data_IF_030370549894
#
_entry.id   IF_030370549894
#
_cell.length_a   1.000
_cell.length_b   1.000
_cell.length_c   1.000
_cell.angle_alpha   90.00
_cell.angle_beta   90.00
_cell.angle_gamma   90.00
#
_symmetry.space_group_name_H-M   'P 1'
#
loop_
_entity.id
_entity.type
_entity.pdbx_description
1 polymer ?
#
# COMPACT_ATOMS: atom_id res chain seq x y z
N UNK A 1 -14.48 3.62 23.76
CA UNK A 1 -13.20 4.54 23.55
C UNK A 1 -13.38 5.14 22.46
N UNK A 2 -12.99 6.11 22.56
CA UNK A 2 -12.57 7.18 21.34
C UNK A 2 -10.87 7.50 21.22
N UNK A 3 -10.19 7.20 19.97
CA UNK A 3 -9.03 7.97 20.32
C UNK A 3 -8.60 8.64 18.73
N UNK A 4 -8.16 9.45 18.87
CA UNK A 4 -7.92 10.61 17.61
C UNK A 4 -6.49 10.65 17.50
N UNK A 5 -6.22 10.42 16.05
CA UNK A 5 -4.80 10.26 15.62
C UNK A 5 -4.47 11.60 15.11
N UNK A 6 -3.70 12.59 15.92
CA UNK A 6 -3.47 14.02 15.16
C UNK A 6 -2.89 14.39 13.65
N UNK A 7 -2.11 13.20 13.31
CA UNK A 7 -1.14 13.21 12.13
C UNK A 7 -0.34 12.05 11.67
N UNK A 8 0.14 12.18 10.71
CA UNK A 8 0.81 10.51 10.02
C UNK A 8 2.16 11.21 10.37
N UNK A 9 2.90 10.13 9.94
CA UNK A 9 4.26 9.49 10.22
C UNK A 9 4.81 9.76 8.62
N UNK A 10 5.83 10.29 7.77
CA UNK A 10 5.88 9.79 6.83
C UNK A 10 7.02 9.05 6.66
N UNK A 11 6.91 7.78 6.24
CA UNK A 11 7.82 6.37 6.03
C UNK A 11 8.85 6.86 4.87
N UNK A 12 10.25 6.99 5.02
CA UNK A 12 10.93 7.17 4.09
C UNK A 12 11.01 5.76 3.35
N UNK A 13 10.96 6.32 1.86
CA UNK A 13 11.27 5.06 0.80
C UNK A 13 11.57 5.42 -0.85
N UNK A 14 12.33 4.92 -1.23
CA UNK A 14 13.09 5.21 -2.78
C UNK A 14 12.11 5.08 -3.36
N UNK A 15 12.76 6.24 -5.00
CA UNK A 15 11.67 6.31 -6.05
C UNK A 15 11.03 6.90 -6.24
N UNK A 16 10.76 8.29 -4.95
CA UNK A 16 9.89 9.15 -5.61
C UNK A 16 8.73 9.00 -4.64
N UNK A 17 8.31 7.55 -4.10
CA UNK A 17 6.98 7.81 -3.44
C UNK A 17 6.97 7.95 -2.06
N UNK A 18 5.93 8.54 -1.99
CA UNK A 18 5.56 9.11 -0.47
C UNK A 18 4.73 8.26 -0.17
N UNK A 19 4.90 7.75 1.59
CA UNK A 19 4.01 6.85 2.13
C UNK A 19 3.57 7.78 3.68
N UNK A 20 2.34 8.07 3.79
CA UNK A 20 2.01 8.66 5.20
C UNK A 20 0.78 7.46 5.93
N UNK A 21 2.15 7.19 7.01
CA UNK A 21 0.90 6.21 8.17
C UNK A 21 0.35 6.52 8.82
N UNK A 22 -1.21 6.29 8.67
CA UNK A 22 -1.75 6.99 9.43
C UNK A 22 -2.02 6.42 10.98
N UNK A 23 -2.36 5.06 10.85
CA UNK A 23 -2.30 4.16 11.72
C UNK A 23 -1.90 3.17 11.53
N UNK A 24 -0.96 2.14 12.33
CA UNK A 24 -0.07 1.48 12.03
C UNK A 24 1.58 1.23 13.17
N UNK A 25 2.36 0.32 12.74
CA UNK A 25 3.18 0.29 14.18
C UNK A 25 3.85 0.91 14.21
N UNK A 26 4.16 1.89 13.42
CA UNK A 26 5.02 3.58 13.70
C UNK A 26 4.47 4.66 14.27
N UNK A 27 3.29 5.16 13.59
CA UNK A 27 2.47 6.25 13.88
C UNK A 27 1.65 6.47 15.35
N UNK A 28 0.97 5.20 15.53
CA UNK A 28 -0.07 5.30 16.37
C UNK A 28 0.46 3.94 17.35
N UNK A 29 0.77 3.11 17.12
CA UNK A 29 1.39 1.70 17.60
C UNK A 29 0.34 0.45 17.46
N UNK A 30 -0.53 0.63 16.52
CA UNK A 30 -1.73 -0.49 16.33
C UNK A 30 -0.78 -1.82 15.81
N UNK A 31 -1.14 -2.81 15.76
CA UNK A 31 -0.20 -4.10 15.22
C UNK A 31 -1.63 -5.08 14.66
N UNK A 32 -2.68 -4.79 14.81
CA UNK A 32 -4.07 -5.17 14.14
C UNK A 32 -4.37 -5.20 12.35
N UNK A 33 -4.40 -3.19 12.68
CA UNK A 33 -4.33 -2.69 11.47
C UNK A 33 -3.38 -1.77 11.02
N UNK A 34 -2.72 -1.19 9.83
CA UNK A 34 -2.08 0.13 8.73
C UNK A 34 -3.04 0.53 7.79
N UNK A 35 -3.19 1.61 8.25
CA UNK A 35 -3.58 2.69 6.92
C UNK A 35 -2.65 3.31 6.58
N UNK A 36 -2.47 3.47 5.64
CA UNK A 36 -1.47 4.66 5.04
C UNK A 36 -2.26 5.48 3.54
N UNK A 37 -1.30 6.37 3.54
CA UNK A 37 -2.30 7.30 2.20
C UNK A 37 -0.20 7.08 1.45
N UNK A 38 -0.78 7.28 0.15
CA UNK A 38 0.33 7.17 -0.39
C UNK A 38 0.26 7.63 -1.25
N UNK A 39 1.40 8.40 -2.55
CA UNK A 39 1.61 9.09 -3.43
C UNK A 39 2.53 8.45 -4.31
N UNK A 40 2.24 7.82 -5.32
CA UNK A 40 3.26 7.27 -6.25
C UNK A 40 3.84 7.99 -7.74
N UNK A 41 4.98 8.23 -7.83
CA UNK A 41 5.08 9.31 -9.22
C UNK A 41 4.84 8.73 -10.56
N UNK A 42 4.57 8.95 -11.47
CA UNK A 42 4.66 8.32 -12.86
C UNK A 42 5.90 7.39 -13.21
N UNK A 43 5.42 6.12 -14.01
CA UNK A 43 6.24 4.99 -13.49
C UNK A 43 6.72 4.47 -12.39
N UNK A 44 6.32 4.68 -11.35
CA UNK A 44 6.81 4.53 -10.16
C UNK A 44 6.68 2.50 -10.29
N UNK A 45 7.55 1.43 -10.03
CA UNK A 45 7.32 0.24 -9.77
C UNK A 45 8.37 0.24 -8.00
N UNK A 46 8.06 -1.52 -7.43
CA UNK A 46 8.84 -1.33 -6.72
C UNK A 46 9.02 -3.12 -6.64
N UNK A 47 10.08 -3.68 -5.92
CA UNK A 47 9.87 -5.24 -5.72
C UNK A 47 9.08 -5.90 -5.62
N UNK A 48 8.65 -7.04 -6.09
CA UNK A 48 7.75 -8.22 -5.77
C UNK A 48 8.15 -8.37 -4.59
N UNK A 49 6.76 -8.74 -3.56
CA UNK A 49 6.89 -9.36 -2.46
C UNK A 49 5.45 -10.53 -2.29
N UNK A 50 5.57 -11.05 -1.39
CA UNK A 50 4.58 -12.18 -0.84
C UNK A 50 3.84 -11.86 0.35
N UNK A 51 3.19 -11.16 0.37
CA UNK A 51 3.17 -10.65 2.06
C UNK A 51 2.66 -11.56 2.61
N UNK A 52 2.34 -11.71 4.31
CA UNK A 52 2.13 -12.29 5.22
C UNK A 52 0.43 -11.53 5.72
N UNK A 53 0.23 -10.03 5.45
CA UNK A 53 -1.19 -9.95 5.36
C UNK A 53 -1.85 -9.79 4.53
N UNK A 54 -3.28 -9.56 4.41
CA UNK A 54 -4.36 -9.51 3.49
C UNK A 54 -3.80 -7.31 3.27
N UNK A 55 -3.82 -7.06 2.21
CA UNK A 55 -4.09 -5.76 1.76
C UNK A 55 -5.33 -5.46 1.16
N UNK A 56 -5.62 -4.58 0.95
CA UNK A 56 -7.22 -3.27 0.68
C UNK A 56 -6.28 -2.18 0.19
N UNK A 57 -6.63 -1.81 -0.94
CA UNK A 57 -6.06 -0.76 -1.76
C UNK A 57 -7.32 0.01 -2.51
N UNK A 58 -7.55 1.56 -1.93
CA UNK A 58 -8.18 1.71 -2.97
C UNK A 58 -7.57 3.20 -3.79
N UNK A 59 -7.76 2.85 -4.93
CA UNK A 59 -7.09 4.40 -5.58
C UNK A 59 -8.18 5.93 -5.85
N UNK A 60 -7.36 6.87 -5.26
CA UNK A 60 -8.06 8.24 -5.21
C UNK A 60 -7.84 8.54 -6.70
N UNK A 61 -6.77 8.69 -7.44
CA UNK A 61 -6.20 9.53 -8.04
C UNK A 61 -5.40 7.89 -9.07
N UNK A 62 -5.46 8.75 -10.26
CA UNK A 62 -4.41 7.88 -11.19
C UNK A 62 -4.44 6.41 -11.55
N UNK A 63 -3.86 5.62 -11.67
CA UNK A 63 -3.81 4.14 -11.71
C UNK A 63 -2.62 3.55 -11.08
N UNK A 64 -3.00 2.30 -10.47
CA UNK A 64 -2.33 1.20 -9.82
C UNK A 64 -2.67 0.31 -10.75
N UNK A 65 -0.91 -0.74 -10.74
CA UNK A 65 -1.45 -1.78 -11.68
C UNK A 65 -0.35 -2.93 -10.91
N UNK A 66 -1.45 -4.03 -10.60
CA UNK A 66 -0.94 -5.39 -10.07
C UNK A 66 -0.52 -6.04 -10.87
N UNK A 67 0.68 -6.38 -10.91
CA UNK A 67 0.98 -7.82 -11.14
C UNK A 67 0.66 -9.16 -10.58
N UNK A 68 0.02 -10.09 -11.19
CA UNK A 68 -0.01 -11.28 -9.77
C UNK A 68 -0.33 -12.36 -10.87
N UNK A 69 0.01 -13.91 -9.99
CA UNK A 69 -0.33 -15.23 -11.15
C UNK A 69 -1.13 -14.79 -12.32
N UNK A 70 -2.61 -14.23 -12.45
CA UNK A 70 -3.36 -14.54 -13.31
C UNK A 70 -3.16 -13.30 -14.26
N UNK A 71 -1.59 -12.39 -14.30
CA UNK A 71 -1.91 -11.41 -15.09
C UNK A 71 -1.59 -10.41 -14.71
N UNK A 72 -1.97 -9.35 -15.28
CA UNK A 72 -1.95 -7.49 -14.45
C UNK A 72 -3.14 -6.85 -14.68
N UNK A 73 -3.41 -6.73 -13.19
CA UNK A 73 -4.86 -5.96 -12.99
C UNK A 73 -4.23 -4.43 -12.97
N UNK A 74 -5.70 -3.64 -13.53
CA UNK A 74 -5.57 -2.38 -13.32
C UNK A 74 -6.77 -1.82 -12.22
N UNK A 75 -6.26 -0.65 -11.64
CA UNK A 75 -7.28 -0.10 -10.35
C UNK A 75 -6.91 1.21 -10.51
N UNK A 76 -8.06 1.52 -11.16
CA UNK A 76 -8.36 3.13 -11.36
C UNK A 76 -8.95 3.73 -9.99
N UNK A 77 -9.19 5.56 -10.46
CA UNK A 77 -9.66 5.89 -9.40
C UNK A 77 -11.11 5.32 -9.25
N UNK A 78 -11.62 5.27 -7.76
CA UNK A 78 -12.93 4.89 -7.42
C UNK A 78 -13.16 3.08 -6.96
N UNK A 79 -11.87 2.79 -7.34
CA UNK A 79 -11.76 1.17 -8.30
C UNK A 79 -11.20 0.98 -6.46
N UNK A 80 -11.10 -0.35 -5.99
CA UNK A 80 -10.23 -0.95 -5.38
C UNK A 80 -9.63 -2.58 -5.41
N UNK A 81 -8.58 -2.96 -5.11
CA UNK A 81 -7.99 -4.31 -5.15
C UNK A 81 -7.73 -4.72 -3.62
N UNK A 82 -7.97 -6.37 -3.52
CA UNK A 82 -7.35 -7.04 -2.04
C UNK A 82 -6.64 -7.96 -2.28
N UNK A 83 -5.56 -8.04 -2.12
CA UNK A 83 -4.67 -8.99 -1.99
C UNK A 83 -3.97 -9.77 -1.12
N UNK A 84 -4.66 -10.61 -1.62
CA UNK A 84 -5.04 -12.37 -0.07
C UNK A 84 -3.19 -12.59 0.58
N UNK A 85 -3.31 -13.07 1.73
CA UNK A 85 -1.77 -13.46 2.24
C UNK A 85 -1.63 -14.61 1.76
N UNK A 86 0.00 -14.66 0.98
CA UNK A 86 0.97 -15.62 0.00
C UNK A 86 0.68 -15.56 -1.34
N UNK A 87 0.01 -14.43 -1.58
CA UNK A 87 0.06 -14.33 -3.34
C UNK A 87 1.26 -13.27 -3.81
N UNK A 88 1.85 -13.75 -4.48
CA UNK A 88 3.09 -13.01 -4.92
C UNK A 88 2.58 -11.78 -5.72
N UNK A 89 2.73 -10.58 -5.58
CA UNK A 89 2.37 -9.27 -6.23
C UNK A 89 3.36 -8.74 -6.33
N UNK A 90 3.84 -7.46 -7.04
CA UNK A 90 4.17 -6.50 -7.89
C UNK A 90 3.62 -5.36 -8.64
N UNK A 91 3.31 -4.00 -7.66
CA UNK A 91 2.71 -2.81 -7.35
C UNK A 91 3.39 -2.26 -8.45
N UNK A 92 2.88 -1.21 -9.49
CA UNK A 92 3.49 -0.03 -10.47
C UNK A 92 2.45 0.76 -10.63
N UNK A 93 2.75 2.27 -10.98
CA UNK A 93 1.85 3.44 -11.70
C UNK A 93 1.98 3.07 -13.03
N UNK A 94 1.25 3.60 -13.48
CA UNK A 94 0.90 3.94 -15.29
C UNK A 94 1.42 5.54 -15.24
N UNK A 95 1.14 5.91 -16.63
CA UNK A 95 1.90 7.58 -16.84
C UNK A 95 1.33 8.51 -15.90
N UNK A 96 0.42 8.46 -15.35
CA UNK A 96 -0.08 9.50 -14.79
C UNK A 96 0.27 9.60 -13.12
N UNK A 97 0.57 8.78 -12.56
CA UNK A 97 1.02 8.24 -11.09
C UNK A 97 -0.33 7.48 -10.31
N UNK A 98 0.05 7.75 -9.35
CA UNK A 98 -1.21 7.46 -8.16
C UNK A 98 -1.20 7.89 -6.83
N UNK A 99 -2.76 8.53 -6.59
CA UNK A 99 -2.61 8.59 -4.80
C UNK A 99 -3.73 7.21 -4.64
N UNK A 100 -3.75 6.67 -3.40
CA UNK A 100 -3.98 5.85 -3.00
C UNK A 100 -4.04 5.64 -1.62
N UNK A 101 -4.93 4.94 -0.71
CA UNK A 101 -4.88 4.56 0.72
C UNK A 101 -4.45 2.85 0.91
N UNK A 102 -3.68 2.23 1.44
CA UNK A 102 -3.71 0.99 1.33
C UNK A 102 -3.88 0.84 2.83
N UNK A 103 -4.35 -0.20 2.91
CA UNK A 103 -5.00 -1.06 4.45
C UNK A 103 -4.69 -2.17 4.63
N UNK A 104 -3.75 -2.81 5.18
CA UNK A 104 -2.95 -4.39 5.64
C UNK A 104 -3.51 -4.61 7.61
N UNK A 105 -4.11 -5.91 7.09
CA UNK A 105 -4.03 -6.83 7.91
C UNK A 105 -3.48 -8.01 8.63
N UNK A 106 -2.84 -8.28 9.33
CA UNK A 106 -2.40 -7.29 10.42
C UNK A 106 -1.19 -6.30 9.92
N UNK A 107 -0.94 -5.28 10.92
CA UNK A 107 -0.31 -3.59 9.74
C UNK A 107 0.81 -4.46 9.44
N UNK A 108 1.39 -3.21 8.41
CA UNK A 108 2.46 -3.61 7.66
C UNK A 108 3.58 -3.58 8.61
N UNK A 109 4.63 -4.31 8.22
CA UNK A 109 5.74 -4.33 8.65
C UNK A 109 7.07 -4.86 7.44
N UNK A 110 7.89 -4.12 7.29
CA UNK A 110 8.98 -4.66 6.96
C UNK A 110 9.24 -6.04 6.62
N UNK A 111 9.38 -6.95 8.13
CA UNK A 111 9.13 -8.74 7.48
C UNK A 111 8.22 -9.03 6.82
N UNK A 112 6.58 -8.82 7.38
CA UNK A 112 5.73 -9.36 6.97
C UNK A 112 5.61 -8.99 5.33
N UNK A 113 6.30 -8.18 4.61
CA UNK A 113 5.73 -7.68 3.27
C UNK A 113 6.68 -8.94 2.53
N UNK A 114 7.38 -9.25 3.19
CA UNK A 114 7.79 -10.82 2.24
C UNK A 114 8.85 -10.22 0.99
N UNK A 115 9.09 -9.40 0.62
CA UNK A 115 10.15 -8.52 -0.47
C UNK A 115 11.41 -9.76 -1.04
N UNK A 116 11.06 -9.60 -2.13
CA UNK A 116 12.22 -10.29 -3.25
C UNK A 116 13.39 -9.80 -2.49
#
# INVERSE_FOLDING_TARGET
VVRKIEGATRIPVPGGKVIDEHVGRVNSGDEAVSIAHMVAPPGWDEPAQTPSFTEYTVVLRGTVLVEHAGGTTEVTAGQAIVTEPGEKVRYSTGDDGAEYIAVCLPAFSPDSANRD
#
